data_IF_809171903244
#
_entry.id   IF_809171903244
#
_cell.length_a   1.000
_cell.length_b   1.000
_cell.length_c   1.000
_cell.angle_alpha   90.00
_cell.angle_beta   90.00
_cell.angle_gamma   90.00
#
_symmetry.space_group_name_H-M   'P 1'
#
loop_
_entity.id
_entity.type
_entity.pdbx_description
1 polymer ?
#
# COMPACT_ATOMS: atom_id res chain seq x y z
N UNK A 1 -13.64 6.04 -21.28
CA UNK A 1 -13.19 5.94 -20.15
C UNK A 1 -14.40 5.42 -19.33
N UNK A 2 -14.27 4.32 -18.51
CA UNK A 2 -14.93 3.61 -18.09
C UNK A 2 -15.20 4.58 -16.58
N UNK A 3 -16.46 5.01 -16.30
CA UNK A 3 -17.20 6.02 -15.01
C UNK A 3 -16.75 4.89 -14.18
N UNK A 4 -16.18 5.15 -12.56
CA UNK A 4 -16.05 4.63 -11.56
C UNK A 4 -16.65 5.68 -10.23
N UNK A 5 -18.07 5.16 -9.74
CA UNK A 5 -18.69 6.96 -9.10
C UNK A 5 -18.18 7.39 -7.88
N UNK A 6 -17.44 6.02 -7.19
CA UNK A 6 -16.42 6.51 -6.15
C UNK A 6 -14.83 6.43 -5.81
N UNK A 7 -14.80 6.83 -4.90
CA UNK A 7 -13.25 6.40 -4.52
C UNK A 7 -13.28 5.58 -3.26
N UNK A 8 -11.81 5.22 -3.04
CA UNK A 8 -11.76 4.61 -1.58
C UNK A 8 -11.85 5.20 -0.72
N UNK A 9 -11.31 6.37 -0.69
CA UNK A 9 -11.22 7.05 0.64
C UNK A 9 -12.67 7.79 1.23
N UNK A 10 -13.70 7.95 0.19
CA UNK A 10 -14.78 8.39 0.60
C UNK A 10 -15.50 6.83 1.39
N UNK A 11 -15.39 5.84 0.87
CA UNK A 11 -16.04 4.27 1.38
C UNK A 11 -15.51 4.51 2.54
N UNK A 12 -14.36 4.39 2.66
CA UNK A 12 -13.48 3.83 4.05
C UNK A 12 -13.84 5.02 5.44
N UNK A 13 -14.06 6.54 4.98
CA UNK A 13 -14.62 7.75 5.39
C UNK A 13 -16.30 6.91 6.27
N UNK A 14 -17.41 7.13 5.35
CA UNK A 14 -18.10 6.39 5.67
C UNK A 14 -18.30 5.41 6.21
N UNK A 15 -17.71 4.18 6.03
CA UNK A 15 -17.26 3.19 7.38
C UNK A 15 -16.55 3.65 8.57
N UNK A 16 -15.80 4.47 8.80
CA UNK A 16 -15.17 5.00 9.88
C UNK A 16 -16.39 6.16 10.27
N UNK A 17 -17.14 6.51 9.63
CA UNK A 17 -18.12 7.30 10.34
C UNK A 17 -18.94 6.81 11.33
N UNK A 18 -19.58 5.40 10.48
CA UNK A 18 -20.57 4.45 10.67
C UNK A 18 -20.09 3.63 11.79
N UNK A 19 -18.64 3.23 12.50
CA UNK A 19 -17.80 2.69 12.88
C UNK A 19 -18.18 1.11 12.46
N UNK A 20 -18.32 0.86 11.04
CA UNK A 20 -18.08 0.05 10.34
C UNK A 20 -16.74 -0.79 10.16
N UNK A 21 -16.28 -1.99 9.88
CA UNK A 21 -15.24 -1.96 9.15
C UNK A 21 -15.80 -2.87 7.58
N UNK A 22 -14.59 -2.13 6.53
CA UNK A 22 -14.46 -3.20 5.49
C UNK A 22 -15.01 -4.61 5.62
N UNK A 23 -15.56 -5.22 4.71
CA UNK A 23 -15.99 -6.52 5.27
C UNK A 23 -14.45 -6.90 4.85
N UNK A 24 -13.62 -8.21 5.42
CA UNK A 24 -12.53 -8.82 4.97
C UNK A 24 -12.08 -9.35 3.78
N UNK A 25 -13.02 -9.91 2.80
CA UNK A 25 -13.28 -10.10 2.42
C UNK A 25 -12.76 -8.97 0.78
N UNK A 26 -13.98 -8.29 1.23
CA UNK A 26 -13.81 -6.90 0.06
C UNK A 26 -12.63 -6.52 0.11
N UNK A 27 -11.86 -6.10 1.42
CA UNK A 27 -10.47 -6.03 1.91
C UNK A 27 -9.40 -6.32 1.32
N UNK A 28 -9.31 -7.82 1.33
CA UNK A 28 -8.27 -8.63 0.17
C UNK A 28 -8.63 -8.63 -1.22
N UNK A 29 -9.94 -8.62 -1.78
CA UNK A 29 -10.58 -8.55 -3.00
C UNK A 29 -9.62 -6.84 -3.59
N UNK A 30 -9.56 -5.91 -2.88
CA UNK A 30 -9.45 -4.21 -3.23
C UNK A 30 -7.81 -4.70 -3.48
N UNK A 31 -7.29 -5.13 -2.32
CA UNK A 31 -6.08 -5.24 -1.86
C UNK A 31 -5.30 -6.37 -3.35
N UNK A 32 -6.08 -7.05 -3.99
CA UNK A 32 -5.53 -8.09 -4.75
C UNK A 32 -5.45 -6.91 -6.12
N UNK A 33 -6.12 -6.48 -6.65
CA UNK A 33 -7.03 -5.66 -7.87
C UNK A 33 -5.67 -4.58 -7.41
N UNK A 34 -5.73 -4.28 -6.41
CA UNK A 34 -4.44 -2.68 -6.39
C UNK A 34 -3.11 -3.20 -6.82
N UNK A 35 -2.78 -4.50 -6.02
CA UNK A 35 -1.27 -5.37 -6.22
C UNK A 35 -1.66 -5.76 -8.07
N UNK A 36 -2.18 -6.41 -8.91
CA UNK A 36 -2.59 -6.25 -10.33
C UNK A 36 -1.76 -5.03 -10.79
N UNK A 37 -2.86 -3.86 -10.64
CA UNK A 37 -2.48 -2.88 -11.33
C UNK A 37 -1.16 -1.98 -10.99
N UNK A 38 -0.63 -2.32 -9.93
CA UNK A 38 1.27 -2.06 -9.61
C UNK A 38 1.52 -3.30 -10.29
N UNK A 39 1.57 -4.36 -10.61
CA UNK A 39 2.62 -5.55 -11.07
C UNK A 39 2.47 -5.08 -12.72
N UNK A 40 1.53 -4.66 -13.24
CA UNK A 40 1.18 -3.92 -14.67
C UNK A 40 2.04 -2.44 -14.90
N UNK A 41 2.18 -1.78 -13.81
CA UNK A 41 3.02 -0.08 -13.96
C UNK A 41 4.04 -0.85 -13.50
N UNK A 42 4.68 -1.24 -12.83
CA UNK A 42 6.09 -2.12 -12.54
C UNK A 42 6.83 -2.59 -13.68
N UNK A 43 6.51 -3.60 -14.08
CA UNK A 43 6.25 -4.49 -15.72
C UNK A 43 6.63 -3.11 -16.57
N UNK A 44 6.13 -1.52 -16.53
CA UNK A 44 6.89 -0.75 -17.34
C UNK A 44 7.81 -0.09 -16.71
N UNK A 45 8.19 -0.28 -16.05
CA UNK A 45 9.63 0.71 -15.18
C UNK A 45 8.40 2.20 -14.66
N UNK A 46 7.23 1.88 -14.59
CA UNK A 46 6.59 3.29 -13.90
C UNK A 46 6.86 3.42 -12.80
N UNK A 47 6.66 4.01 -12.09
CA UNK A 47 6.08 4.37 -10.71
C UNK A 47 4.81 5.46 -10.72
N UNK A 48 4.06 5.12 -9.91
CA UNK A 48 2.82 6.02 -9.91
C UNK A 48 3.02 7.05 -9.02
N UNK A 49 3.73 7.03 -7.87
CA UNK A 49 3.94 8.27 -7.36
C UNK A 49 3.11 8.39 -6.11
N UNK A 50 2.45 8.53 -6.43
CA UNK A 50 0.65 9.20 -5.50
C UNK A 50 0.00 7.86 -4.90
N UNK A 51 0.43 6.88 -4.42
CA UNK A 51 -0.92 6.18 -4.17
C UNK A 51 -1.94 6.10 -3.00
N UNK A 52 -2.79 6.64 -2.83
CA UNK A 52 -3.51 6.86 -1.69
C UNK A 52 -4.99 6.65 -2.38
N UNK A 53 -5.74 6.40 -0.98
CA UNK A 53 -7.00 5.97 -0.99
C UNK A 53 -7.52 7.03 -1.81
N UNK A 54 -7.32 7.87 -2.36
CA UNK A 54 -8.07 9.70 -3.43
C UNK A 54 -8.00 9.20 -4.60
N UNK A 55 -6.90 8.25 -5.03
CA UNK A 55 -6.52 8.34 -6.42
C UNK A 55 -6.98 6.88 -6.22
N UNK A 56 -7.98 5.67 -5.72
CA UNK A 56 -8.35 4.72 -6.18
C UNK A 56 -9.80 4.46 -6.40
N UNK A 57 -10.09 4.36 -7.18
CA UNK A 57 -11.52 4.66 -7.94
C UNK A 57 -12.35 3.38 -7.50
N UNK A 58 -13.48 3.22 -6.97
CA UNK A 58 -14.14 1.78 -6.60
C UNK A 58 -15.83 2.13 -7.89
N UNK A 59 -16.31 1.11 -8.04
CA UNK A 59 -17.28 0.51 -8.00
C UNK A 59 -17.88 -0.94 -7.49
N UNK A 60 -18.85 0.08 -5.88
CA UNK A 60 -19.10 -1.11 -4.86
C UNK A 60 -20.08 -1.96 -5.96
N UNK A 61 -20.99 -1.79 -7.01
CA UNK A 61 -21.94 -2.86 -7.27
C UNK A 61 -21.47 -4.16 -8.03
N UNK A 62 -19.83 -3.68 -8.56
CA UNK A 62 -18.94 -4.92 -9.00
C UNK A 62 -18.24 -5.12 -8.36
N UNK A 63 -17.62 -4.33 -7.53
CA UNK A 63 -15.71 -4.15 -6.55
C UNK A 63 -15.01 -3.80 -7.45
N UNK A 64 -15.15 -3.93 -8.03
CA UNK A 64 -13.94 -3.45 -9.78
C UNK A 64 -13.67 -2.26 -8.90
N UNK A 65 -12.21 -2.24 -9.40
CA UNK A 65 -11.38 -0.80 -8.68
C UNK A 65 -10.95 -0.10 -9.71
N UNK A 66 -10.27 0.71 -10.12
CA UNK A 66 -9.51 1.25 -11.03
C UNK A 66 -8.06 2.49 -10.35
N UNK A 67 -6.71 2.96 -10.56
CA UNK A 67 -6.35 3.30 -10.16
C UNK A 67 -6.22 4.87 -11.08
N UNK A 68 -6.02 5.89 -10.22
CA UNK A 68 -5.88 6.96 -10.96
C UNK A 68 -5.27 8.42 -10.95
N UNK A 69 -5.50 9.27 -11.53
CA UNK A 69 -4.44 11.00 -10.93
C UNK A 69 -2.85 10.10 -11.49
N UNK A 70 -2.80 9.91 -12.46
CA UNK A 70 -0.96 9.44 -13.38
C UNK A 70 0.13 10.83 -13.36
N UNK A 71 -0.57 11.89 -13.00
CA UNK A 71 0.08 13.52 -12.93
C UNK A 71 1.56 13.38 -12.27
N UNK A 72 1.37 12.60 -11.13
CA UNK A 72 2.59 12.32 -10.56
C UNK A 72 3.80 11.12 -11.08
N UNK A 73 3.21 10.39 -12.27
CA UNK A 73 4.01 8.90 -12.57
C UNK A 73 4.89 9.30 -13.59
N UNK A 74 6.08 8.69 -13.24
CA UNK A 74 7.37 8.72 -13.40
C UNK A 74 7.69 7.30 -14.45
N UNK A 75 8.59 6.83 -15.17
CA UNK A 75 9.30 6.11 -15.72
C UNK A 75 10.92 6.20 -15.20
N UNK A 76 11.03 5.34 -14.12
CA UNK A 76 12.45 5.45 -13.30
C UNK A 76 13.39 4.68 -14.32
N UNK A 77 14.28 5.04 -14.25
CA UNK A 77 15.45 5.17 -14.72
C UNK A 77 16.57 4.97 -13.87
N UNK A 78 17.50 3.37 -13.79
CA UNK A 78 18.32 3.27 -12.89
C UNK A 78 19.87 4.81 -12.75
N UNK A 79 20.05 4.92 -11.82
CA UNK A 79 20.92 5.83 -11.80
C UNK A 79 20.94 7.33 -12.31
N UNK A 80 19.32 8.03 -12.90
CA UNK A 80 18.94 8.70 -12.90
C UNK A 80 17.73 9.95 -11.97
N UNK A 81 18.81 11.00 -11.03
CA UNK A 81 17.82 11.18 -10.10
C UNK A 81 16.40 11.95 -10.02
N UNK A 82 15.62 11.89 -9.07
CA UNK A 82 14.37 12.37 -9.44
C UNK A 82 13.86 12.94 -7.86
N UNK A 83 13.27 13.64 -8.06
CA UNK A 83 12.36 14.48 -6.55
C UNK A 83 12.08 13.25 -5.04
N UNK A 84 12.26 14.01 -4.59
CA UNK A 84 11.70 13.27 -3.20
C UNK A 84 11.00 13.68 -2.40
N UNK A 85 10.54 14.92 -2.59
CA UNK A 85 9.47 15.12 -1.98
C UNK A 85 7.78 15.58 -2.69
N UNK A 86 7.40 13.63 -2.91
CA UNK A 86 6.47 13.73 -3.66
C UNK A 86 5.68 12.28 -2.72
N UNK A 87 4.56 11.69 -3.43
CA UNK A 87 3.80 11.55 -2.45
C UNK A 87 3.10 11.84 -1.11
N UNK A 88 2.09 11.73 -1.12
CA UNK A 88 1.03 11.85 -0.13
C UNK A 88 1.48 11.57 1.32
N UNK A 89 1.78 12.15 2.51
CA UNK A 89 2.65 12.34 3.75
C UNK A 89 2.57 10.66 4.15
N UNK A 90 0.76 10.77 4.17
CA UNK A 90 0.73 9.10 5.61
C UNK A 90 0.82 7.97 4.54
N UNK A 91 1.30 7.66 3.15
CA UNK A 91 1.84 6.55 2.24
C UNK A 91 3.50 7.17 2.12
N UNK A 92 4.01 8.63 2.76
CA UNK A 92 5.08 8.15 1.77
C UNK A 92 6.03 7.20 2.58
N UNK A 93 6.83 6.70 1.51
CA UNK A 93 8.31 5.77 1.79
C UNK A 93 9.03 6.47 2.72
N UNK A 94 9.87 5.51 3.73
CA UNK A 94 10.89 5.98 4.88
C UNK A 94 12.04 6.69 3.46
N UNK A 95 12.37 6.16 2.74
CA UNK A 95 13.22 6.54 1.80
C UNK A 95 13.19 7.77 1.26
N UNK A 96 12.10 8.49 0.99
CA UNK A 96 11.70 10.09 0.42
C UNK A 96 11.43 10.61 1.68
N UNK A 97 11.59 10.06 2.48
CA UNK A 97 11.34 11.19 4.14
C UNK A 97 13.18 11.44 4.41
N UNK A 98 14.03 10.41 3.82
CA UNK A 98 15.42 10.07 4.34
C UNK A 98 15.83 10.92 2.96
N UNK A 99 15.03 12.11 2.10
CA UNK A 99 15.51 12.60 1.17
C UNK A 99 16.08 11.89 -0.17
N UNK A 100 15.99 10.38 -0.21
CA UNK A 100 16.59 9.67 -1.49
C UNK A 100 16.07 10.25 -2.89
N UNK A 101 17.19 10.36 -3.70
CA UNK A 101 16.71 10.70 -4.93
C UNK A 101 16.78 9.55 -6.43
N UNK A 102 18.08 8.76 -6.04
CA UNK A 102 17.56 7.69 -6.36
C UNK A 102 17.09 6.40 -6.11
N UNK A 103 15.75 6.46 -5.68
CA UNK A 103 14.93 5.75 -5.47
C UNK A 103 14.21 4.86 -6.56
N UNK A 104 13.24 4.16 -6.10
CA UNK A 104 12.64 2.40 -7.21
C UNK A 104 11.18 2.75 -6.70
N UNK A 105 10.67 1.83 -8.07
CA UNK A 105 8.84 1.26 -8.03
C UNK A 105 8.35 1.20 -6.40
N UNK A 106 9.46 0.56 -5.61
CA UNK A 106 9.11 0.09 -4.26
C UNK A 106 8.56 0.81 -3.42
N UNK A 107 8.65 2.38 -3.88
CA UNK A 107 8.14 3.62 -2.81
C UNK A 107 6.18 3.43 -3.13
N UNK A 108 6.01 2.71 -4.34
CA UNK A 108 4.63 2.57 -4.46
C UNK A 108 4.11 1.61 -3.65
N UNK A 109 5.05 0.14 -3.45
CA UNK A 109 4.47 -0.87 -2.41
C UNK A 109 4.34 -0.38 -1.00
N UNK A 110 5.04 0.30 -0.68
CA UNK A 110 4.97 1.00 0.53
C UNK A 110 3.84 1.48 0.67
N UNK A 111 3.63 2.60 -0.13
CA UNK A 111 1.94 3.34 -0.17
C UNK A 111 0.95 2.30 -0.45
N UNK A 112 0.93 1.35 -1.37
CA UNK A 112 -0.20 0.13 -1.16
C UNK A 112 -0.24 -0.45 -0.12
N UNK A 113 0.74 -0.70 0.55
CA UNK A 113 0.79 -1.37 1.83
C UNK A 113 0.50 -0.67 3.14
N UNK A 114 0.15 0.60 3.16
CA UNK A 114 -0.17 1.64 3.76
C UNK A 114 -1.55 1.64 3.75
N UNK A 115 -2.66 1.54 2.70
CA UNK A 115 -3.84 1.66 1.94
C UNK A 115 -4.38 0.60 2.55
N UNK A 116 -3.54 -0.62 2.25
CA UNK A 116 -3.87 -2.08 2.11
C UNK A 116 -4.34 -2.26 4.21
N UNK A 117 -3.23 -1.52 4.58
CA UNK A 117 -3.39 -1.11 6.23
C UNK A 117 -5.01 -0.14 6.77
N UNK A 118 -5.11 0.49 5.87
CA UNK A 118 -6.11 1.81 6.00
C UNK A 118 -7.17 0.65 5.58
N UNK A 119 -7.99 -0.18 4.75
CA UNK A 119 -8.63 -1.01 4.36
C UNK A 119 -9.50 -1.53 5.85
N UNK A 120 -8.49 -2.33 6.83
CA UNK A 120 -8.68 -3.12 7.81
C UNK A 120 -8.90 -2.10 8.85
N UNK A 121 -8.31 -1.08 8.94
CA UNK A 121 -7.87 -0.01 9.95
C UNK A 121 -8.88 0.91 9.88
N UNK A 122 -9.49 1.02 8.98
CA UNK A 122 -10.77 2.03 8.67
C UNK A 122 -9.65 3.99 8.81
N UNK A 123 -8.66 4.08 9.08
CA UNK A 123 -7.92 5.24 9.08
C UNK A 123 -6.13 4.71 8.91
N UNK A 124 -5.58 6.00 8.30
CA UNK A 124 -3.91 5.54 7.86
C UNK A 124 -3.81 5.37 9.03
N UNK A 125 -2.23 4.20 8.81
CA UNK A 125 -1.54 3.31 9.67
C UNK A 125 -1.28 4.53 10.36
N UNK A 126 -0.09 5.76 9.75
CA UNK A 126 0.76 6.34 9.91
C UNK A 126 0.53 7.47 9.92
N UNK A 127 0.02 8.48 10.80
CA UNK A 127 -0.62 9.89 10.82
C UNK A 127 -0.10 10.70 11.70
N UNK A 128 1.47 11.27 11.02
CA UNK A 128 2.62 12.36 10.95
C UNK A 128 1.69 13.79 10.63
N UNK A 129 1.78 14.92 11.57
CA UNK A 129 0.97 16.18 11.01
C UNK A 129 2.12 16.67 10.08
N UNK A 130 3.30 16.27 10.02
CA UNK A 130 4.51 17.06 9.58
C UNK A 130 5.13 16.02 8.68
N UNK A 131 6.97 16.22 8.11
CA UNK A 131 7.14 15.21 7.02
C UNK A 131 8.23 14.50 8.42
N UNK A 132 8.47 14.93 9.45
CA UNK A 132 9.04 14.44 10.39
C UNK A 132 8.46 13.76 11.62
N UNK A 133 7.40 14.09 12.01
CA UNK A 133 6.65 13.23 13.03
C UNK A 133 5.86 12.25 12.01
N UNK A 134 5.68 12.46 10.91
CA UNK A 134 5.15 10.89 9.68
C UNK A 134 6.87 9.84 10.29
N UNK A 135 7.95 10.17 10.12
CA UNK A 135 9.30 9.64 10.33
C UNK A 135 8.77 8.98 11.59
N UNK A 136 8.80 9.93 12.94
CA UNK A 136 8.21 9.77 14.13
C UNK A 136 7.04 8.41 14.16
N UNK A 137 6.04 8.28 13.44
CA UNK A 137 4.88 7.43 13.19
C UNK A 137 5.44 6.09 12.75
N UNK A 138 5.91 5.53 11.69
CA UNK A 138 6.92 4.93 11.43
C UNK A 138 7.39 4.17 12.36
N UNK A 139 8.73 4.61 13.21
CA UNK A 139 9.90 4.44 13.79
C UNK A 139 8.90 3.68 14.90
N UNK A 140 7.93 4.46 15.66
CA UNK A 140 6.85 3.97 16.51
C UNK A 140 6.41 2.49 16.36
N UNK A 141 5.60 2.39 15.31
CA UNK A 141 5.34 1.27 14.71
C UNK A 141 6.39 0.22 14.40
N UNK A 142 7.17 0.67 13.57
CA UNK A 142 8.30 -0.67 13.23
C UNK A 142 9.52 -0.67 13.77
N UNK A 143 9.75 -0.06 14.70
CA UNK A 143 10.89 0.40 15.73
C UNK A 143 11.84 0.92 14.50
N UNK A 144 12.99 1.29 15.79
CA UNK A 144 14.34 2.04 14.74
C UNK A 144 14.93 1.52 13.85
N UNK A 145 14.76 2.27 12.99
CA UNK A 145 15.42 1.60 11.62
C UNK A 145 17.25 1.14 11.94
N UNK A 146 17.71 0.38 11.21
CA UNK A 146 19.32 -0.13 11.48
C UNK A 146 20.31 0.54 11.08
N UNK A 147 21.21 1.33 10.87
CA UNK A 147 22.22 1.78 10.25
C UNK A 147 22.54 0.82 8.98
N UNK A 148 22.23 -0.09 8.77
CA UNK A 148 22.49 -1.00 7.02
C UNK A 148 20.66 -0.45 6.31
N UNK A 149 19.75 -0.11 7.26
CA UNK A 149 18.40 0.23 6.57
C UNK A 149 18.55 1.74 5.97
N UNK A 150 18.88 2.11 6.78
CA UNK A 150 19.13 3.28 6.92
C UNK A 150 20.15 4.25 5.41
N UNK A 151 21.52 3.36 5.27
CA UNK A 151 21.92 2.93 4.33
C UNK A 151 21.49 2.42 2.82
N UNK A 152 20.46 1.54 3.23
CA UNK A 152 19.69 1.28 1.81
C UNK A 152 18.82 2.11 1.50
N UNK A 153 17.97 3.03 2.11
CA UNK A 153 17.36 3.76 2.14
C UNK A 153 17.59 5.37 1.32
N UNK A 154 18.90 5.49 1.93
CA UNK A 154 19.64 6.94 1.47
C UNK A 154 21.21 6.93 1.89
N UNK A 155 22.22 6.02 0.38
CA UNK A 155 23.55 6.46 1.21
C UNK A 155 24.30 7.62 1.70
N UNK A 156 23.67 8.80 1.27
CA UNK A 156 24.34 10.04 1.56
C UNK A 156 23.70 10.57 3.00
N UNK A 157 22.60 9.63 3.33
CA UNK A 157 22.19 10.37 4.92
C UNK A 157 23.18 10.50 6.03
N UNK A 158 23.48 11.58 6.75
CA UNK A 158 24.52 11.96 7.57
C UNK A 158 23.91 11.56 8.69
N UNK A 159 24.99 10.84 9.89
CA UNK A 159 24.53 10.29 10.90
C UNK A 159 23.07 11.22 11.81
N UNK A 160 22.45 10.39 12.03
CA UNK A 160 21.44 11.37 12.91
C UNK A 160 21.06 9.69 14.04
N UNK A 161 21.32 10.55 15.31
CA UNK A 161 20.76 9.05 16.62
C UNK A 161 19.55 9.26 16.61
N UNK A 162 19.10 8.07 15.93
CA UNK A 162 17.15 7.94 16.50
C UNK A 162 17.41 7.39 18.00
N UNK A 163 16.55 7.32 18.80
CA UNK A 163 16.09 7.35 20.03
C UNK A 163 15.74 5.74 19.85
N UNK A 164 16.29 4.40 20.24
CA UNK A 164 16.19 3.40 20.26
C UNK A 164 14.70 3.09 20.67
N UNK A 165 13.87 2.45 19.46
CA UNK A 165 12.21 2.43 19.72
C UNK A 165 12.07 0.99 19.63
N UNK A 166 11.63 -0.01 20.49
CA UNK A 166 11.24 -1.40 20.00
C UNK A 166 9.68 -1.24 19.07
N UNK A 167 9.61 -2.58 17.99
CA UNK A 167 8.28 -2.33 17.19
C UNK A 167 7.16 -2.71 18.35
N UNK A 168 6.04 -2.01 18.09
CA UNK A 168 4.84 -2.55 18.52
C UNK A 168 4.38 -3.82 17.15
N UNK A 169 4.14 -5.13 17.85
CA UNK A 169 3.29 -6.11 17.14
C UNK A 169 2.18 -5.40 16.67
N UNK A 170 1.59 -5.81 15.38
CA UNK A 170 0.44 -5.42 14.46
C UNK A 170 -0.89 -5.83 15.23
N UNK A 171 -0.91 -7.07 15.72
CA UNK A 171 -2.02 -7.30 16.90
C UNK A 171 -2.42 -6.39 17.86
N UNK A 172 -1.44 -5.80 18.45
CA UNK A 172 -2.04 -4.54 19.03
C UNK A 172 -2.49 -3.46 18.49
N UNK A 173 -1.95 -3.06 17.41
CA UNK A 173 -2.31 -2.00 16.30
C UNK A 173 -3.69 -2.18 15.68
N UNK A 174 -3.51 -3.33 15.39
CA UNK A 174 -4.75 -3.82 14.97
C UNK A 174 -6.43 -4.34 15.62
N UNK A 175 -5.86 -3.73 17.16
CA UNK A 175 -6.75 -4.52 17.95
C UNK A 175 -8.55 -4.45 17.76
N UNK A 176 -9.31 -5.24 18.05
CA UNK A 176 -10.64 -5.03 18.11
C UNK A 176 -11.44 -4.70 16.27
N UNK A 177 -10.10 -5.52 15.61
CA UNK A 177 -10.38 -5.83 13.98
C UNK A 177 -10.74 -7.31 13.99
N UNK A 178 -11.73 -7.67 12.57
CA UNK A 178 -11.47 -8.75 12.25
C UNK A 178 -10.04 -8.66 10.98
N UNK A 179 -9.50 -10.00 11.24
CA UNK A 179 -8.23 -9.75 10.86
C UNK A 179 -8.01 -11.05 9.74
N UNK A 180 -7.50 -10.79 8.52
CA UNK A 180 -7.76 -11.94 7.44
C UNK A 180 -6.61 -12.97 8.37
N UNK A 181 -6.52 -14.15 7.22
CA UNK A 181 -5.39 -14.69 7.77
C UNK A 181 -4.12 -14.27 6.59
N UNK A 182 -2.99 -14.90 7.24
CA UNK A 182 -1.81 -14.48 6.59
C UNK A 182 -1.81 -12.46 6.04
N UNK A 183 -2.64 -11.56 6.63
CA UNK A 183 -2.51 -10.66 6.41
C UNK A 183 -1.32 -9.58 7.53
N UNK A 184 -1.16 -9.93 8.53
CA UNK A 184 -0.05 -9.35 9.08
C UNK A 184 1.70 -10.05 8.68
N UNK A 185 1.24 -11.04 7.98
CA UNK A 185 2.65 -11.76 7.74
C UNK A 185 3.05 -11.04 6.05
N UNK A 186 1.92 -10.94 5.32
CA UNK A 186 1.69 -9.89 4.06
C UNK A 186 2.47 -8.07 4.01
N UNK A 187 1.76 -7.83 5.05
CA UNK A 187 2.37 -6.00 5.66
C UNK A 187 3.75 -6.55 6.04
N UNK A 188 4.46 -6.99 7.29
CA UNK A 188 5.62 -7.51 7.87
C UNK A 188 6.81 -7.56 6.40
N UNK A 189 6.24 -8.04 5.23
CA UNK A 189 6.96 -8.04 3.58
C UNK A 189 6.95 -6.32 3.16
N UNK A 190 6.00 -6.43 3.68
CA UNK A 190 5.45 -4.85 2.38
C UNK A 190 5.55 -3.81 2.88
N UNK A 191 6.20 -3.63 4.58
CA UNK A 191 6.19 -2.91 5.32
C UNK A 191 8.01 -2.65 5.81
N UNK A 192 8.68 -2.47 5.02
CA UNK A 192 9.88 -3.02 5.23
C UNK A 192 10.65 -1.60 4.96
N UNK A 193 11.63 -1.13 6.19
CA UNK A 193 12.26 0.09 5.68
C UNK A 193 13.82 -0.20 4.10
N UNK A 194 14.36 -1.27 4.25
CA UNK A 194 14.87 -1.69 3.27
C UNK A 194 14.37 -1.98 1.90
N UNK A 195 14.51 -0.42 1.08
CA UNK A 195 13.41 -1.35 -0.21
C UNK A 195 13.69 -2.63 -1.24
N UNK A 196 14.81 -2.72 -1.06
CA UNK A 196 15.63 -4.10 -1.62
C UNK A 196 15.05 -5.24 -1.07
N UNK A 197 14.74 -5.42 0.25
CA UNK A 197 14.21 -6.57 1.33
C UNK A 197 12.79 -6.23 0.88
N UNK A 198 12.11 -5.52 0.32
CA UNK A 198 10.68 -5.71 0.02
C UNK A 198 9.78 -6.26 -0.36
N UNK A 199 8.96 -7.08 -0.41
CA UNK A 199 8.25 -7.29 -1.50
C UNK A 199 8.11 -6.71 -2.63
N UNK A 200 8.05 -7.68 -3.62
CA UNK A 200 7.31 -6.64 -5.13
C UNK A 200 6.04 -6.76 -5.19
N UNK A 201 5.10 -5.98 -6.31
CA UNK A 201 4.31 -6.20 -6.29
C UNK A 201 3.39 -7.26 -6.69
N UNK A 202 4.79 -8.28 -8.04
CA UNK A 202 4.25 -9.64 -8.43
C UNK A 202 4.39 -10.59 -7.38
N UNK A 203 5.56 -10.32 -6.21
CA UNK A 203 5.83 -11.31 -5.25
C UNK A 203 4.62 -11.24 -4.48
N UNK A 204 4.05 -9.98 -4.02
CA UNK A 204 2.86 -10.26 -3.23
C UNK A 204 2.14 -10.37 -3.59
N UNK A 205 1.81 -10.53 -4.75
CA UNK A 205 0.01 -11.47 -5.03
C UNK A 205 0.23 -12.96 -5.33
N UNK A 206 1.18 -13.50 -4.94
CA UNK A 206 1.55 -14.68 -4.86
C UNK A 206 1.05 -15.20 -3.45
N UNK A 207 1.87 -14.11 -2.39
CA UNK A 207 1.27 -14.54 -1.07
C UNK A 207 0.08 -15.16 -1.22
N UNK A 208 0.19 -16.19 0.65
CA UNK A 208 -1.42 -16.95 0.94
C UNK A 208 -2.20 -15.89 1.49
N UNK A 209 -2.03 -14.51 1.89
CA UNK A 209 -3.53 -13.68 1.53
C UNK A 209 -4.01 -13.95 0.82
N UNK A 210 -3.39 -13.84 -0.24
CA UNK A 210 -4.24 -14.10 -1.92
C UNK A 210 -5.40 -15.41 -2.46
N UNK A 211 -4.90 -16.15 -1.81
CA UNK A 211 -5.06 -17.59 -2.32
C UNK A 211 -6.60 -17.85 -2.32
N UNK A 212 -6.88 -17.03 -1.05
CA UNK A 212 -8.64 -17.50 -1.45
C UNK A 212 -9.35 -16.69 -2.59
N UNK A 213 -8.60 -15.56 -3.13
CA UNK A 213 -9.21 -14.77 -4.08
C UNK A 213 -8.64 -15.47 -5.55
N UNK A 214 -7.27 -16.37 -5.61
CA UNK A 214 -7.10 -17.10 -7.00
C UNK A 214 -8.28 -18.55 -6.74
N UNK A 215 -8.69 -18.94 -5.89
CA UNK A 215 -9.15 -20.40 -6.06
C UNK A 215 -10.91 -19.90 -5.80
N UNK A 216 -11.12 -18.48 -6.43
CA UNK A 216 -12.99 -18.94 -6.72
C UNK A 216 -12.95 -18.61 -8.30
N UNK A 217 -13.72 -19.77 -8.20
CA UNK A 217 -13.91 -20.28 -9.71
C UNK A 217 -15.22 -19.03 -10.01
N UNK A 218 -14.79 -18.60 -11.08
CA UNK A 218 -16.07 -17.77 -12.08
C UNK A 218 -17.37 -18.24 -12.00
N UNK A 219 -18.25 -17.97 -11.89
CA UNK A 219 -19.30 -18.07 -12.47
C UNK A 219 -19.59 -17.94 -14.17
N UNK A 220 -20.64 -18.93 -14.66
CA UNK A 220 -21.03 -18.88 -16.29
C UNK A 220 -21.22 -17.21 -16.42
N UNK A 221 -21.16 -16.09 -16.09
CA UNK A 221 -21.24 -14.72 -16.48
C UNK A 221 -19.74 -13.87 -16.09
N UNK A 222 -18.78 -14.80 -15.46
CA UNK A 222 -17.54 -14.23 -15.51
C UNK A 222 -18.04 -13.48 -14.14
N UNK A 223 -18.61 -13.47 -13.10
CA UNK A 223 -18.59 -13.26 -12.00
C UNK A 223 -18.35 -14.04 -10.85
N UNK A 224 -17.70 -13.39 -9.50
CA UNK A 224 -17.78 -14.33 -8.51
C UNK A 224 -19.01 -14.72 -7.62
N UNK A 225 -19.24 -15.73 -7.73
CA UNK A 225 -20.19 -16.94 -7.23
C UNK A 225 -21.34 -16.12 -6.00
N UNK A 226 -20.18 -15.42 -5.53
CA UNK A 226 -20.89 -14.95 -3.67
C UNK A 226 -20.76 -13.07 -3.66
N UNK A 227 -20.06 -12.92 -4.61
CA UNK A 227 -20.00 -11.31 -4.87
C UNK A 227 -20.44 -10.76 -6.15
N UNK A 228 -20.73 -11.32 -6.94
CA UNK A 228 -21.32 -10.74 -8.10
C UNK A 228 -20.31 -9.72 -9.05
N UNK A 229 -18.90 -10.29 -8.89
CA UNK A 229 -17.70 -9.78 -9.65
C UNK A 229 -17.29 -9.79 -10.43
N UNK A 230 -17.06 -9.07 -11.94
CA UNK A 230 -16.27 -9.53 -12.82
C UNK A 230 -14.92 -9.85 -12.94
N UNK A 231 -14.58 -10.52 -13.47
CA UNK A 231 -13.08 -11.23 -13.20
C UNK A 231 -12.59 -10.85 -14.51
N UNK A 232 -12.34 -9.97 -15.06
CA UNK A 232 -11.91 -9.22 -16.30
C UNK A 232 -10.84 -8.26 -15.92
N UNK A 233 -9.89 -9.38 -15.51
CA UNK A 233 -8.63 -8.44 -15.00
C UNK A 233 -7.26 -8.51 -15.64
N UNK A 234 -8.22 -8.66 -17.23
CA UNK A 234 -7.30 -8.82 -18.62
C UNK A 234 -6.44 -6.77 -18.18
N UNK A 235 -5.89 -7.37 -18.23
CA UNK A 235 -4.86 -5.83 -17.85
C UNK A 235 -4.06 -5.30 -19.20
#
# INVERSE_FOLDING_TARGET
MDYLPQTLSRILSINYQSRKQLDPFIAKLYAYQMMLSLKYLHSKGIAHRDIKPQNILVDQKTNKIKLCDFGSAKKLIQGKKSISYICSRFYRAPELIFGATDYTIQIDVWSMGCVISELVLGRPLFLGATTSDQLVEIIRILGTPSMDDICSMNPHFKEHKFPQVKPIPFDKIFKNRIIPEYFFDLLSKILVYNPQKRLTAEKALEHPYFDEIKKIEKNKDGKYKEYDIPLDLEI
#
